data_IF_927423392423
#
_entry.id   IF_927423392423
#
_cell.length_a   1.000
_cell.length_b   1.000
_cell.length_c   1.000
_cell.angle_alpha   90.00
_cell.angle_beta   90.00
_cell.angle_gamma   90.00
#
_symmetry.space_group_name_H-M   'P 1'
#
loop_
_entity.id
_entity.type
_entity.pdbx_description
1 polymer ?
#
# COMPACT_ATOMS: atom_id res chain seq x y z
N UNK A 1 17.82 -32.13 3.87
CA UNK A 1 17.41 -30.84 3.18
C UNK A 1 15.59 -31.05 4.47
N UNK A 2 15.47 -31.51 4.90
CA UNK A 2 14.28 -32.04 5.89
C UNK A 2 14.42 -30.96 7.06
N UNK A 3 15.66 -30.54 7.75
CA UNK A 3 16.52 -30.14 8.60
C UNK A 3 16.13 -28.49 8.02
N UNK A 4 15.95 -28.16 7.11
CA UNK A 4 15.76 -26.73 6.63
C UNK A 4 14.72 -26.20 6.62
N UNK A 5 13.99 -27.35 5.71
CA UNK A 5 12.60 -27.12 5.82
C UNK A 5 11.65 -27.18 7.58
N UNK A 6 12.02 -27.89 8.63
CA UNK A 6 11.62 -28.05 9.40
C UNK A 6 11.90 -26.80 10.14
N UNK A 7 13.29 -25.99 10.06
CA UNK A 7 13.65 -24.84 10.85
C UNK A 7 12.72 -23.42 9.99
N UNK A 8 12.64 -23.59 8.85
CA UNK A 8 11.95 -22.59 8.10
C UNK A 8 9.98 -22.84 8.38
N UNK A 9 9.57 -23.72 8.79
CA UNK A 9 8.33 -23.85 9.02
C UNK A 9 8.37 -23.38 10.74
N UNK A 10 9.48 -23.88 11.52
CA UNK A 10 9.27 -23.33 12.65
C UNK A 10 9.62 -21.89 12.86
N UNK A 11 10.08 -21.09 11.87
CA UNK A 11 10.52 -19.91 12.21
C UNK A 11 9.07 -19.05 11.44
N UNK A 12 8.36 -19.23 10.48
CA UNK A 12 7.26 -19.05 10.06
C UNK A 12 6.16 -19.34 11.25
N UNK A 13 5.80 -20.46 12.19
CA UNK A 13 5.48 -20.40 13.25
C UNK A 13 5.47 -19.45 14.94
N UNK A 14 6.48 -18.98 14.57
CA UNK A 14 6.71 -17.78 15.82
C UNK A 14 6.61 -16.63 15.14
N UNK A 15 6.81 -16.53 13.80
CA UNK A 15 6.59 -15.37 13.22
C UNK A 15 4.96 -14.77 13.41
N UNK A 16 4.24 -15.68 12.58
CA UNK A 16 2.60 -15.81 12.80
C UNK A 16 2.30 -15.39 14.22
N UNK A 17 2.69 -16.18 15.32
CA UNK A 17 2.51 -15.89 16.95
C UNK A 17 3.02 -14.64 17.27
N UNK A 18 3.77 -14.06 16.84
CA UNK A 18 4.50 -12.68 17.49
C UNK A 18 3.08 -11.74 16.56
N UNK A 19 2.79 -11.77 15.06
CA UNK A 19 1.40 -10.80 14.58
C UNK A 19 0.35 -11.03 14.72
N UNK A 20 0.25 -12.04 15.91
CA UNK A 20 -1.28 -12.11 16.31
C UNK A 20 -1.26 -11.87 18.06
N UNK A 21 -0.44 -11.40 18.37
CA UNK A 21 0.46 -10.54 19.48
C UNK A 21 -0.19 -9.25 19.55
N UNK A 22 1.13 -8.84 18.40
CA UNK A 22 0.83 -7.61 17.85
C UNK A 22 -0.06 -6.52 17.46
N UNK A 23 -1.09 -7.83 16.79
CA UNK A 23 -2.41 -6.52 16.10
C UNK A 23 -3.88 -6.86 17.81
N UNK A 24 -3.39 -7.00 18.90
CA UNK A 24 -4.66 -6.46 19.93
C UNK A 24 -3.84 -5.40 20.21
N UNK A 25 -2.53 -4.89 20.00
CA UNK A 25 -1.87 -3.73 20.81
C UNK A 25 -2.28 -2.19 19.08
N UNK A 26 -2.01 -2.91 18.24
CA UNK A 26 -2.34 -2.25 16.69
C UNK A 26 -3.87 -1.25 16.73
N UNK A 27 -3.54 -0.05 16.68
CA UNK A 27 -4.89 0.90 16.38
C UNK A 27 -5.11 1.15 14.79
N UNK A 28 -6.62 1.04 14.98
CA UNK A 28 -6.82 1.40 13.45
C UNK A 28 -6.59 2.76 12.75
N UNK A 29 -6.05 3.59 13.30
CA UNK A 29 -5.42 4.64 12.94
C UNK A 29 -4.28 4.81 12.58
N UNK A 30 -3.51 3.44 12.64
CA UNK A 30 -1.66 2.93 12.49
C UNK A 30 -1.97 2.24 10.59
N UNK A 31 -3.17 1.97 10.43
CA UNK A 31 -2.92 1.32 9.16
C UNK A 31 -4.42 1.84 8.20
N UNK A 32 -4.86 3.03 8.62
CA UNK A 32 -6.41 3.56 8.19
C UNK A 32 -5.02 4.25 6.91
N UNK A 33 -6.01 4.52 5.94
CA UNK A 33 -5.50 5.68 4.80
C UNK A 33 -5.80 6.93 5.23
N UNK A 34 -5.29 7.70 5.73
CA UNK A 34 -5.63 9.20 6.58
C UNK A 34 -6.31 9.75 5.50
N UNK A 35 -7.59 10.58 6.00
CA UNK A 35 -7.94 11.98 5.39
C UNK A 35 -7.15 12.61 4.01
N UNK A 36 -6.14 12.86 3.80
CA UNK A 36 -5.75 13.98 2.70
C UNK A 36 -5.11 12.58 1.65
N UNK A 37 -5.10 11.45 1.33
CA UNK A 37 -4.74 10.67 1.08
C UNK A 37 -6.18 9.84 0.22
N UNK A 38 -7.72 9.97 1.16
CA UNK A 38 -8.84 9.10 0.58
C UNK A 38 -8.84 9.69 -0.98
N UNK A 39 -9.45 8.92 -1.82
CA UNK A 39 -9.96 9.38 -3.29
C UNK A 39 -11.50 8.90 -2.84
N UNK A 40 -11.63 9.97 -3.37
CA UNK A 40 -13.49 10.37 -2.55
C UNK A 40 -14.17 11.12 -3.97
N UNK A 41 -15.48 10.87 -4.13
CA UNK A 41 -16.60 11.21 -5.18
C UNK A 41 -17.17 12.35 -4.67
N UNK A 42 -17.32 13.02 -5.72
CA UNK A 42 -18.64 13.93 -4.96
C UNK A 42 -20.18 13.62 -5.40
N UNK A 43 -20.81 13.43 -4.83
CA UNK A 43 -22.30 13.41 -4.69
C UNK A 43 -22.70 13.56 -5.73
N UNK A 44 -22.49 14.83 -6.76
CA UNK A 44 -23.21 15.16 -8.20
C UNK A 44 -22.48 14.49 -9.67
N UNK A 45 -21.03 13.95 -8.99
CA UNK A 45 -20.49 12.92 -10.08
C UNK A 45 -21.40 12.02 -10.44
N UNK A 46 -21.43 11.74 -11.71
CA UNK A 46 -21.81 10.90 -12.30
C UNK A 46 -21.47 9.43 -12.53
N UNK A 47 -22.10 7.95 -12.83
CA UNK A 47 -22.01 6.63 -12.83
C UNK A 47 -20.96 6.30 -13.47
N UNK A 48 -20.42 7.35 -14.31
CA UNK A 48 -19.85 7.29 -15.94
C UNK A 48 -18.54 7.44 -15.53
N UNK A 49 -18.81 8.76 -14.36
CA UNK A 49 -17.21 9.26 -13.87
C UNK A 49 -16.55 8.15 -12.91
N UNK A 50 -17.69 7.77 -11.76
CA UNK A 50 -17.21 6.63 -11.01
C UNK A 50 -16.55 5.32 -11.97
N UNK A 51 -16.99 5.10 -13.06
CA UNK A 51 -16.69 3.56 -13.49
C UNK A 51 -15.60 4.22 -14.23
N UNK A 52 -15.10 5.43 -14.59
CA UNK A 52 -13.76 6.16 -15.14
C UNK A 52 -12.53 6.22 -14.07
N UNK A 53 -12.99 6.87 -12.91
CA UNK A 53 -12.53 6.35 -11.88
C UNK A 53 -11.65 5.48 -11.36
N UNK A 54 -12.51 4.94 -11.37
CA UNK A 54 -12.34 2.80 -10.91
C UNK A 54 -11.26 2.38 -11.80
N UNK A 55 -11.71 2.30 -13.11
CA UNK A 55 -11.21 1.86 -13.90
C UNK A 55 -9.59 2.25 -14.17
N UNK A 56 -9.03 3.69 -13.58
CA UNK A 56 -7.98 3.91 -13.74
C UNK A 56 -7.38 3.76 -12.40
N UNK A 57 -7.71 3.63 -11.19
CA UNK A 57 -7.41 3.72 -9.79
C UNK A 57 -7.22 2.21 -9.65
N UNK A 58 -8.10 1.49 -9.91
CA UNK A 58 -8.06 -0.04 -9.60
C UNK A 58 -9.04 -0.15 -8.48
N UNK A 59 -9.89 1.08 -7.91
CA UNK A 59 -10.58 0.95 -6.70
C UNK A 59 -11.80 0.71 -6.97
N UNK A 60 -12.29 -0.29 -5.94
CA UNK A 60 -13.61 -1.11 -6.07
C UNK A 60 -15.16 -0.39 -5.65
N UNK A 61 -14.05 0.06 -4.45
CA UNK A 61 -15.70 1.00 -3.45
C UNK A 61 -14.63 2.50 -3.31
N UNK A 62 -15.74 3.52 -3.59
CA UNK A 62 -14.68 4.82 -3.12
C UNK A 62 -16.42 5.42 -2.51
N UNK A 63 -15.86 6.13 -1.39
CA UNK A 63 -16.52 6.86 -0.40
C UNK A 63 -17.15 8.17 -1.45
N UNK A 64 -18.23 8.18 -1.27
CA UNK A 64 -19.21 9.59 -1.79
C UNK A 64 -19.45 10.99 -0.75
N UNK A 65 -18.71 12.08 -0.90
CA UNK A 65 -19.03 13.22 0.32
C UNK A 65 -19.82 14.40 -0.50
N UNK A 66 -20.22 15.08 0.34
CA UNK A 66 -21.15 16.30 -0.06
C UNK A 66 -20.20 17.49 -0.25
N UNK A 67 -20.46 18.48 0.32
CA UNK A 67 -19.95 19.86 0.43
C UNK A 67 -18.43 20.16 1.10
N UNK A 68 -18.00 18.75 1.83
CA UNK A 68 -16.74 18.51 2.31
C UNK A 68 -16.76 17.34 2.61
N UNK A 69 -15.32 16.98 2.47
CA UNK A 69 -14.98 15.13 3.13
C UNK A 69 -15.62 14.85 4.82
N UNK A 70 -16.54 15.68 5.38
CA UNK A 70 -17.23 15.35 6.51
C UNK A 70 -18.15 15.09 6.23
N UNK A 71 -18.97 15.41 5.18
CA UNK A 71 -20.16 15.57 5.05
C UNK A 71 -20.58 14.01 3.95
N UNK A 72 -19.75 12.96 4.73
CA UNK A 72 -20.19 11.87 4.07
C UNK A 72 -21.41 11.22 3.86
N UNK A 73 -21.61 10.82 2.38
CA UNK A 73 -23.14 10.07 1.77
C UNK A 73 -23.16 9.23 2.01
N UNK A 74 -21.78 8.45 1.69
CA UNK A 74 -22.08 6.65 1.59
C UNK A 74 -20.94 6.15 1.45
N UNK A 75 -20.50 4.96 0.77
CA UNK A 75 -19.70 4.60 0.02
C UNK A 75 -20.61 3.56 -1.12
N UNK A 76 -19.53 4.38 -2.37
CA UNK A 76 -20.25 3.44 -3.70
C UNK A 76 -19.46 2.16 -4.38
N UNK A 77 -20.19 1.65 -4.42
CA UNK A 77 -19.96 0.31 -5.40
C UNK A 77 -19.38 0.06 -6.69
N UNK A 78 -18.39 -0.53 -6.96
CA UNK A 78 -17.95 -0.37 -8.48
C UNK A 78 -18.98 -1.75 -8.94
N UNK A 79 -18.98 -3.09 -8.39
CA UNK A 79 -20.37 -3.34 -8.96
C UNK A 79 -21.99 -2.71 -8.84
N UNK A 80 -22.16 -2.01 -8.12
CA UNK A 80 -23.40 -1.54 -8.41
C UNK A 80 -23.45 -0.43 -9.47
N UNK A 81 -22.84 0.42 -9.43
CA UNK A 81 -22.55 1.15 -10.82
C UNK A 81 -22.48 0.31 -12.22
N UNK A 82 -21.55 -0.64 -12.61
CA UNK A 82 -22.08 -1.49 -13.78
C UNK A 82 -22.53 -2.42 -13.46
N UNK A 83 -23.76 -2.89 -12.38
CA UNK A 83 -24.93 -3.22 -12.55
C UNK A 83 -25.89 -2.33 -12.90
N UNK A 84 -25.66 -0.87 -12.50
CA UNK A 84 -26.89 0.15 -12.69
C UNK A 84 -26.57 0.30 -14.34
N UNK A 85 -25.49 -0.07 -14.89
CA UNK A 85 -25.63 0.77 -16.72
C UNK A 85 -25.27 -0.65 -17.25
N UNK A 86 -25.39 -1.68 -16.89
CA UNK A 86 -24.85 -3.03 -17.84
C UNK A 86 -26.14 -2.95 -18.97
N UNK A 87 -27.44 -2.70 -18.68
CA UNK A 87 -28.57 -2.81 -19.45
C UNK A 87 -29.32 -1.77 -19.88
N UNK A 88 -28.62 -0.54 -19.19
CA UNK A 88 -29.57 1.15 -19.39
C UNK A 88 -28.04 1.84 -19.67
N UNK A 89 -27.63 2.06 -20.78
CA UNK A 89 -26.65 3.46 -20.87
C UNK A 89 -26.91 4.32 -20.79
N UNK A 90 -28.27 4.99 -20.59
CA UNK A 90 -28.98 6.06 -20.12
C UNK A 90 -28.58 6.37 -18.59
N UNK A 91 -28.60 5.45 -17.72
CA UNK A 91 -28.10 4.90 -16.28
C UNK A 91 -26.38 5.65 -15.93
N UNK A 92 -26.06 5.60 -16.93
CA UNK A 92 -24.10 6.51 -16.77
C UNK A 92 -24.39 8.12 -16.45
N UNK A 93 -25.53 8.29 -16.93
CA UNK A 93 -25.59 10.24 -16.70
C UNK A 93 -26.31 10.33 -14.80
N UNK A 94 -27.04 9.13 -14.10
CA UNK A 94 -27.55 9.36 -13.05
C UNK A 94 -25.83 9.37 -12.31
N UNK A 95 -26.38 10.63 -11.16
CA UNK A 95 -25.48 10.73 -9.69
C UNK A 95 -25.24 9.40 -8.69
N UNK A 96 -23.56 9.31 -8.52
CA UNK A 96 -23.17 8.47 -7.81
C UNK A 96 -24.17 8.42 -6.80
N UNK A 97 -24.78 9.76 -6.16
CA UNK A 97 -25.56 9.07 -4.78
C UNK A 97 -26.58 8.74 -4.75
N UNK A 98 -27.13 8.20 -5.71
CA UNK A 98 -28.19 6.96 -5.94
C UNK A 98 -28.21 5.24 -5.84
N UNK A 99 -26.56 5.09 -5.64
CA UNK A 99 -26.25 4.09 -5.38
C UNK A 99 -25.10 3.87 -4.04
N UNK A 100 -24.53 4.82 -3.36
CA UNK A 100 -24.23 4.71 -2.23
C UNK A 100 -25.14 3.98 -1.09
N UNK A 101 -23.98 3.14 -0.43
CA UNK A 101 -24.66 2.62 0.63
C UNK A 101 -23.82 2.73 1.86
N UNK A 102 -24.69 2.67 3.00
CA UNK A 102 -23.60 2.96 4.31
C UNK A 102 -22.47 2.72 4.61
N UNK A 103 -21.74 3.38 5.17
CA UNK A 103 -20.30 2.41 5.54
C UNK A 103 -20.54 2.27 7.32
N UNK A 104 -20.00 1.39 7.52
CA UNK A 104 -19.45 1.01 9.12
C UNK A 104 -18.61 2.51 9.24
N UNK A 105 -18.78 2.65 10.52
CA UNK A 105 -17.94 3.91 10.89
C UNK A 105 -17.44 3.25 12.16
N UNK A 106 -15.85 3.58 11.96
CA UNK A 106 -15.38 3.37 13.43
C UNK A 106 -14.32 4.19 13.94
N UNK A 107 -14.11 4.24 15.34
CA UNK A 107 -13.43 4.83 16.27
C UNK A 107 -11.64 4.60 15.86
N UNK A 108 -11.20 5.48 15.36
CA UNK A 108 -9.71 5.61 15.05
C UNK A 108 -8.66 4.67 16.10
N UNK A 109 -9.14 4.66 17.50
CA UNK A 109 -8.64 4.22 18.48
C UNK A 109 -9.06 2.88 18.56
N UNK A 110 -9.75 1.86 17.64
CA UNK A 110 -10.41 0.65 17.67
C UNK A 110 -9.01 -0.25 17.09
N UNK A 111 -9.08 -1.17 18.81
CA UNK A 111 -8.21 -2.24 18.14
C UNK A 111 -8.15 -3.24 16.39
N UNK A 112 -7.26 -3.27 16.23
CA UNK A 112 -7.36 -3.83 14.36
C UNK A 112 -7.97 -5.20 14.30
N UNK A 113 -7.75 -5.94 15.49
CA UNK A 113 -8.45 -7.46 16.15
C UNK A 113 -9.66 -7.39 15.70
N UNK A 114 -10.56 -6.19 16.45
CA UNK A 114 -11.91 -6.22 16.94
C UNK A 114 -12.60 -5.78 15.47
N UNK A 115 -11.84 -3.90 15.04
CA UNK A 115 -12.39 -3.44 13.25
C UNK A 115 -12.48 -5.11 12.62
N UNK A 116 -11.62 -6.02 12.20
CA UNK A 116 -11.38 -7.16 11.02
C UNK A 116 -12.56 -8.20 11.94
N UNK A 117 -12.79 -8.17 13.08
CA UNK A 117 -14.14 -9.36 13.33
C UNK A 117 -15.28 -8.71 13.17
N UNK A 118 -15.42 -7.16 13.57
CA UNK A 118 -16.63 -6.68 13.02
C UNK A 118 -16.76 -6.27 11.63
N UNK A 119 -15.94 -6.38 10.87
CA UNK A 119 -15.95 -6.36 9.45
C UNK A 119 -16.40 -7.40 8.95
N UNK A 120 -16.07 -8.76 9.15
CA UNK A 120 -16.67 -9.72 8.55
C UNK A 120 -17.86 -10.33 8.94
N UNK A 121 -18.27 -9.80 10.84
CA UNK A 121 -19.27 -9.91 11.13
C UNK A 121 -20.72 -8.96 10.28
N UNK A 122 -20.30 -8.14 9.81
CA UNK A 122 -21.22 -7.51 8.99
C UNK A 122 -20.39 -7.46 7.26
N UNK A 123 -19.95 -8.24 6.94
CA UNK A 123 -19.82 -8.38 6.15
C UNK A 123 -19.12 -6.94 5.09
N UNK A 124 -19.04 -6.39 5.41
CA UNK A 124 -18.10 -5.01 5.11
C UNK A 124 -17.05 -5.10 5.10
N UNK A 125 -16.37 -4.32 3.35
CA UNK A 125 -14.67 -4.57 2.96
C UNK A 125 -14.40 -2.92 3.15
N UNK A 126 -14.66 -1.88 3.51
CA UNK A 126 -15.07 -0.49 3.93
C UNK A 126 -14.93 -0.18 5.18
N UNK A 127 -14.27 0.65 6.04
CA UNK A 127 -14.64 1.44 6.99
C UNK A 127 -14.18 2.46 7.19
N UNK A 128 -15.08 3.80 7.50
CA UNK A 128 -15.09 4.70 7.78
C UNK A 128 -14.27 5.32 9.02
N UNK A 129 -13.04 5.82 9.10
CA UNK A 129 -12.40 6.17 10.59
C UNK A 129 -13.10 7.40 10.67
N UNK A 130 -13.45 7.64 11.66
CA UNK A 130 -13.82 8.92 12.73
C UNK A 130 -13.17 9.23 13.80
N UNK A 131 -12.58 10.68 13.93
CA UNK A 131 -11.85 11.28 15.19
C UNK A 131 -13.01 11.81 16.83
N UNK A 132 -12.08 11.49 17.56
CA UNK A 132 -12.79 12.36 18.61
C UNK A 132 -14.28 13.37 18.47
N UNK A 133 -13.96 13.54 17.42
CA UNK A 133 -15.08 15.16 17.24
C UNK A 133 -16.32 14.67 16.21
N UNK A 134 -15.86 13.68 15.80
CA UNK A 134 -16.97 13.06 14.47
C UNK A 134 -16.52 13.56 13.00
N UNK A 135 -15.36 13.93 12.98
CA UNK A 135 -14.77 13.96 11.82
C UNK A 135 -14.20 12.77 11.19
N UNK A 136 -14.19 13.51 9.76
CA UNK A 136 -13.40 11.52 8.98
C UNK A 136 -11.79 11.78 9.59
N UNK A 137 -11.35 11.30 9.76
CA UNK A 137 -9.74 10.86 9.97
C UNK A 137 -9.22 10.29 9.21
N UNK A 138 -9.74 9.24 8.54
CA UNK A 138 -9.96 8.05 7.20
C UNK A 138 -10.59 7.10 6.26
N UNK A 139 -9.99 6.25 5.97
CA UNK A 139 -10.72 4.95 6.05
C UNK A 139 -9.41 3.45 6.32
N UNK A 140 -10.25 2.67 6.12
CA UNK A 140 -9.48 1.13 6.18
C UNK A 140 -10.16 0.39 5.41
N UNK A 141 -9.69 -0.47 4.72
CA UNK A 141 -10.24 -1.82 4.10
C UNK A 141 -9.81 -3.47 4.94
N UNK A 142 -10.75 -4.31 4.82
CA UNK A 142 -10.20 -5.86 5.62
C UNK A 142 -9.16 -5.91 4.72
N UNK A 143 -8.52 -5.66 3.57
CA UNK A 143 -7.74 -6.01 3.49
C UNK A 143 -5.86 -5.35 4.18
N UNK A 144 -6.06 -4.58 4.81
CA UNK A 144 -5.26 -3.83 5.26
C UNK A 144 -5.35 -4.00 6.53
N UNK A 145 -6.23 -4.85 7.33
CA UNK A 145 -6.41 -5.35 8.26
C UNK A 145 -5.73 -7.00 8.27
N UNK A 146 -6.22 -7.79 7.01
CA UNK A 146 -5.52 -9.05 6.66
C UNK A 146 -3.75 -8.83 6.86
N UNK A 147 -3.43 -7.97 5.68
CA UNK A 147 -1.80 -7.61 6.05
C UNK A 147 -1.19 -7.63 7.12
N UNK A 148 -2.29 -6.87 7.96
CA UNK A 148 -1.32 -6.59 9.69
C UNK A 148 -1.02 -8.00 10.44
N UNK A 149 -2.30 -8.86 10.10
CA UNK A 149 -2.31 -10.31 10.50
C UNK A 149 -0.99 -11.18 10.09
N UNK A 150 -1.19 -11.41 8.50
CA UNK A 150 -0.37 -12.24 7.70
C UNK A 150 0.87 -11.52 7.86
N UNK A 151 1.24 -10.67 7.84
CA UNK A 151 2.43 -9.75 7.29
C UNK A 151 2.36 -9.21 6.11
N UNK A 152 3.20 -9.02 5.36
CA UNK A 152 3.52 -8.63 3.80
C UNK A 152 3.35 -10.13 3.10
N UNK A 153 1.76 -10.63 2.78
CA UNK A 153 1.23 -11.53 1.75
C UNK A 153 2.43 -11.32 0.81
N UNK A 154 3.88 -11.74 0.54
CA UNK A 154 5.09 -12.50 -0.55
C UNK A 154 3.51 -13.11 -1.32
N UNK A 155 2.90 -12.28 -1.93
CA UNK A 155 2.15 -12.60 -2.94
C UNK A 155 3.17 -13.67 -4.02
N UNK A 156 2.47 -14.86 -4.85
CA UNK A 156 3.54 -15.98 -5.14
C UNK A 156 3.97 -15.03 -6.77
N UNK A 157 3.09 -14.07 -6.90
CA UNK A 157 3.45 -13.35 -8.05
C UNK A 157 4.26 -12.41 -7.73
N UNK A 158 4.71 -11.67 -6.62
CA UNK A 158 5.39 -10.86 -5.92
C UNK A 158 7.27 -11.21 -5.97
N UNK A 159 7.36 -13.09 -6.64
CA UNK A 159 8.75 -12.94 -7.03
C UNK A 159 9.54 -11.75 -7.67
N UNK A 160 8.82 -11.08 -8.35
CA UNK A 160 9.35 -10.39 -9.12
C UNK A 160 9.91 -8.57 -8.68
N UNK A 161 9.11 -8.93 -7.31
CA UNK A 161 9.70 -7.49 -6.29
C UNK A 161 10.94 -7.34 -5.26
N UNK A 162 11.03 -8.42 -4.71
CA UNK A 162 12.26 -9.19 -4.19
C UNK A 162 13.46 -9.52 -4.80
N UNK A 163 13.59 -9.46 -6.76
CA UNK A 163 14.53 -9.65 -7.11
C UNK A 163 15.87 -9.74 -6.18
N UNK A 164 16.48 -10.60 -5.82
CA UNK A 164 17.59 -10.61 -5.54
C UNK A 164 18.54 -10.15 -6.60
N UNK A 165 19.95 -8.92 -6.31
CA UNK A 165 20.59 -8.51 -6.69
C UNK A 165 21.17 -9.71 -8.19
N UNK A 166 20.88 -8.84 -9.41
CA UNK A 166 21.11 -10.64 -10.41
C UNK A 166 22.01 -9.72 -11.44
N UNK A 167 22.75 -10.33 -11.57
CA UNK A 167 23.62 -9.94 -13.01
C UNK A 167 23.42 -10.48 -14.34
N UNK A 168 23.40 -9.34 -15.04
CA UNK A 168 22.65 -9.21 -16.14
C UNK A 168 23.95 -9.22 -17.34
N UNK A 169 25.03 -8.86 -16.84
CA UNK A 169 25.92 -7.99 -17.73
C UNK A 169 27.66 -8.45 -17.14
N UNK A 170 28.38 -8.33 -17.84
CA UNK A 170 30.09 -8.42 -17.14
C UNK A 170 29.97 -7.18 -16.00
N UNK A 171 29.63 -5.89 -16.63
CA UNK A 171 29.58 -4.84 -15.61
C UNK A 171 28.30 -4.19 -15.38
N UNK A 172 27.26 -5.21 -15.15
CA UNK A 172 25.73 -4.73 -15.41
C UNK A 172 25.10 -5.42 -14.03
N UNK A 173 23.99 -5.03 -13.19
CA UNK A 173 23.76 -5.52 -12.32
C UNK A 173 22.21 -5.22 -12.25
N UNK A 174 21.06 -5.86 -11.80
CA UNK A 174 19.64 -5.45 -11.62
C UNK A 174 19.79 -5.80 -10.46
N UNK A 175 19.20 -4.23 -9.73
CA UNK A 175 18.49 -4.74 -8.27
C UNK A 175 17.85 -3.73 -7.35
N UNK A 176 16.99 -4.45 -6.65
CA UNK A 176 15.75 -3.83 -6.37
C UNK A 176 16.40 -2.48 -5.63
N UNK A 177 15.30 -1.57 -5.66
CA UNK A 177 15.76 0.13 -5.19
C UNK A 177 15.72 0.32 -3.87
N UNK A 178 15.26 -0.84 -3.12
CA UNK A 178 15.28 -1.14 -1.45
C UNK A 178 16.36 -1.67 -1.09
N UNK A 179 17.13 -2.13 -2.02
CA UNK A 179 18.38 -3.02 -1.43
C UNK A 179 19.51 -2.63 -0.73
N UNK A 180 19.82 -2.93 0.42
CA UNK A 180 20.56 -2.35 1.47
C UNK A 180 22.01 -2.06 1.20
N UNK A 181 22.50 -0.73 1.63
CA UNK A 181 23.71 -0.79 1.01
C UNK A 181 25.03 -1.71 1.37
N UNK A 182 24.41 -2.10 2.69
CA UNK A 182 25.27 -3.14 3.16
C UNK A 182 25.66 -4.08 1.87
N UNK A 183 25.01 -4.78 1.40
CA UNK A 183 24.71 -5.70 0.47
C UNK A 183 25.26 -5.27 -1.02
N UNK A 184 25.75 -3.88 -1.39
CA UNK A 184 26.54 -3.07 -2.44
C UNK A 184 28.04 -3.80 -1.38
N UNK A 185 28.24 -2.80 -0.45
CA UNK A 185 29.38 -3.01 -0.32
C UNK A 185 29.81 -4.56 -0.12
N UNK A 186 29.22 -5.92 0.50
CA UNK A 186 29.61 -6.93 0.40
C UNK A 186 29.85 -7.52 -1.20
N UNK A 187 28.75 -7.18 -2.02
CA UNK A 187 28.88 -7.80 -3.36
C UNK A 187 29.94 -7.19 -4.05
N UNK A 188 30.59 -5.77 -3.72
CA UNK A 188 31.41 -5.61 -4.83
C UNK A 188 32.89 -5.19 -4.12
N UNK A 189 32.71 -5.38 -2.88
CA UNK A 189 34.14 -5.04 -2.05
C UNK A 189 34.46 -4.03 -1.80
N UNK A 190 33.60 -2.97 -1.58
CA UNK A 190 33.93 -1.66 -1.38
C UNK A 190 33.39 -0.67 -0.30
N UNK A 191 33.49 -0.15 -0.18
CA UNK A 191 33.17 0.61 1.47
C UNK A 191 32.65 1.82 1.26
N UNK A 192 31.58 2.27 1.42
CA UNK A 192 30.76 3.42 1.10
C UNK A 192 30.31 4.32 2.44
N UNK A 193 31.49 5.41 2.72
CA UNK A 193 31.66 6.38 3.54
C UNK A 193 30.09 7.19 3.51
N UNK A 194 28.99 7.09 3.59
CA UNK A 194 27.66 7.73 3.30
C UNK A 194 26.80 7.38 4.43
N UNK A 195 26.87 8.06 5.52
CA UNK A 195 25.76 7.81 7.20
C UNK A 195 24.33 8.34 6.91
N UNK A 196 23.98 9.03 5.86
CA UNK A 196 22.57 9.36 5.60
C UNK A 196 22.11 8.57 4.58
N UNK A 197 22.38 7.35 4.04
CA UNK A 197 21.82 6.55 3.04
C UNK A 197 22.06 5.38 3.23
N UNK A 198 20.56 4.52 3.89
CA UNK A 198 21.09 2.82 3.83
C UNK A 198 20.43 2.05 2.97
N UNK A 199 19.72 2.93 1.55
CA UNK A 199 19.40 1.97 0.36
C UNK A 199 20.35 2.67 -0.59
N UNK A 200 19.97 1.47 -1.35
CA UNK A 200 20.77 1.73 -3.35
C UNK A 200 19.43 2.54 -3.88
N UNK A 201 18.42 3.21 -4.09
CA UNK A 201 17.95 4.32 -4.07
C UNK A 201 17.96 5.50 -3.33
N UNK A 202 18.23 5.34 -1.89
CA UNK A 202 18.80 6.81 -1.30
C UNK A 202 20.26 7.19 -1.71
N UNK A 203 21.30 5.98 -2.15
CA UNK A 203 22.61 6.68 -2.71
C UNK A 203 22.48 7.23 -3.94
N UNK A 204 21.52 6.71 -5.33
CA UNK A 204 21.28 7.03 -6.60
C UNK A 204 20.87 8.81 -6.16
N UNK A 205 19.59 8.51 -5.65
CA UNK A 205 19.16 10.02 -5.20
C UNK A 205 20.39 11.18 -4.86
N UNK A 206 20.94 10.77 -4.36
CA UNK A 206 22.13 11.62 -3.34
C UNK A 206 22.78 11.90 -4.47
N UNK A 207 23.59 10.88 -5.05
CA UNK A 207 24.49 11.04 -6.54
C UNK A 207 23.58 12.02 -7.67
N UNK A 208 22.38 11.49 -7.69
CA UNK A 208 21.85 12.75 -9.03
C UNK A 208 21.41 13.31 -8.89
N UNK A 209 21.06 14.01 -7.55
CA UNK A 209 20.40 14.84 -6.71
C UNK A 209 19.51 15.45 -7.03
N UNK A 210 18.79 14.32 -7.63
CA UNK A 210 17.07 14.32 -8.18
C UNK A 210 16.61 12.97 -8.16
N UNK A 211 15.29 13.18 -7.33
CA UNK A 211 14.70 11.74 -7.51
C UNK A 211 14.58 10.51 -8.65
N UNK A 212 15.22 9.19 -8.32
CA UNK A 212 15.43 8.76 -9.98
C UNK A 212 13.21 8.59 -9.96
N UNK A 213 13.36 8.34 -11.41
CA UNK A 213 11.63 7.96 -11.42
C UNK A 213 11.86 6.45 -11.79
N UNK A 214 11.01 6.02 -11.95
CA UNK A 214 10.56 4.22 -12.42
C UNK A 214 11.09 3.93 -13.69
N UNK A 215 12.42 2.95 -13.51
CA UNK A 215 12.49 1.74 -14.57
C UNK A 215 13.60 2.90 -15.47
N UNK A 216 14.32 3.76 -14.75
CA UNK A 216 14.98 4.65 -15.20
C UNK A 216 16.75 3.45 -15.46
N UNK A 217 17.24 3.39 -16.55
CA UNK A 217 18.82 2.43 -16.29
C UNK A 217 19.83 3.40 -16.19
N UNK A 218 20.63 2.69 -15.28
CA UNK A 218 22.32 4.34 -14.75
C UNK A 218 23.12 3.25 -15.22
N UNK A 219 23.51 3.47 -16.03
CA UNK A 219 25.10 2.72 -16.90
C UNK A 219 26.49 3.18 -16.30
N UNK A 220 26.20 4.37 -15.66
CA UNK A 220 27.66 5.10 -14.85
C UNK A 220 27.33 5.51 -13.63
N UNK A 221 28.03 4.56 -12.70
CA UNK A 221 28.29 5.60 -11.32
C UNK A 221 29.67 5.33 -11.45
N UNK A 222 30.03 6.36 -11.30
CA UNK A 222 31.80 6.82 -11.02
C UNK A 222 31.70 7.09 -9.58
N UNK A 223 32.49 6.15 -9.00
CA UNK A 223 32.82 6.31 -7.30
C UNK A 223 34.04 8.06 -7.22
N UNK A 224 33.39 8.87 -6.55
CA UNK A 224 34.82 9.67 -6.55
C UNK A 224 36.04 9.21 -6.16
N UNK A 225 36.96 8.57 -6.51
CA UNK A 225 38.18 8.48 -6.12
C UNK A 225 38.83 9.62 -5.49
N UNK A 226 38.60 9.62 -3.87
CA UNK A 226 39.40 10.60 -3.25
C UNK A 226 40.73 10.41 -3.67
N UNK A 227 41.53 11.29 -4.50
CA UNK A 227 42.49 11.15 -4.73
C UNK A 227 43.46 11.42 -3.02
N UNK A 228 44.24 10.32 -2.47
CA UNK A 228 45.84 10.79 -1.87
C UNK A 228 46.31 10.16 -2.91
N UNK A 229 46.89 10.59 -2.95
CA UNK A 229 48.27 10.24 -3.99
C UNK A 229 49.66 10.29 -2.01
N UNK A 230 49.86 9.50 -2.33
CA UNK A 230 51.28 9.47 -1.68
C UNK A 230 52.31 8.28 -2.54
#
# INVERSE_FOLDING_TARGET
DLHKEYRRQRQMCIRDRRNVLTLSETLTREIMVPRTDMICMDRTATLADMLRLCSRSGFSRVPVIGDDVDDLIGVAYLKDAVRATAFNPAASQRYVASIVRQPMLVPESKPVDDLFHAMQQTRQHVAIVVDEYGGIAGLVTIEDTIEQIVGELEDEHDRTQHSEPEKIGERKWKMPARTPIATLEEMFEIDIDEDDVDTVYGLLTKLLGRVPIVAVSYTHLRAHETGRNL
#
